data_IF_011577325615
#
_entry.id   IF_011577325615
#
_cell.length_a   1.000
_cell.length_b   1.000
_cell.length_c   1.000
_cell.angle_alpha   90.00
_cell.angle_beta   90.00
_cell.angle_gamma   90.00
#
_symmetry.space_group_name_H-M   'P 1'
#
loop_
_entity.id
_entity.type
_entity.pdbx_description
1 polymer ?
#
# COMPACT_ATOMS: atom_id res chain seq x y z
N UNK A 1 17.77 -26.57 18.63
CA UNK A 1 16.17 -25.46 18.61
C UNK A 1 16.21 -25.29 17.33
N UNK A 2 15.25 -26.14 16.71
CA UNK A 2 13.84 -25.53 15.54
C UNK A 2 13.62 -23.64 15.26
N UNK A 3 14.02 -23.09 14.54
CA UNK A 3 13.76 -21.67 14.91
C UNK A 3 11.82 -21.98 14.86
N UNK A 4 11.27 -22.37 15.22
CA UNK A 4 9.49 -22.20 15.34
C UNK A 4 8.92 -21.34 14.19
N UNK A 5 8.63 -21.85 12.75
CA UNK A 5 7.99 -21.47 12.08
C UNK A 5 6.66 -20.71 12.83
N UNK A 6 6.63 -19.91 12.72
CA UNK A 6 5.25 -19.20 13.70
C UNK A 6 4.30 -18.71 12.40
N UNK A 7 2.99 -20.16 12.08
CA UNK A 7 2.16 -20.07 11.48
C UNK A 7 1.06 -18.51 11.49
N UNK A 8 0.52 -18.06 10.91
CA UNK A 8 -0.54 -17.35 11.00
C UNK A 8 -1.65 -16.98 9.93
N UNK A 9 -2.61 -16.79 10.21
CA UNK A 9 -3.87 -16.17 8.99
C UNK A 9 -3.90 -14.24 8.94
N UNK A 10 -3.83 -13.99 8.34
CA UNK A 10 -4.14 -12.56 8.38
C UNK A 10 -5.50 -12.13 7.17
N UNK A 11 -6.68 -12.12 7.83
CA UNK A 11 -7.77 -11.88 7.60
C UNK A 11 -7.36 -10.35 6.86
N UNK A 12 -7.31 -9.57 5.26
CA UNK A 12 -7.50 -8.71 5.53
C UNK A 12 -8.74 -7.91 4.88
N UNK A 13 -9.10 -6.44 5.19
CA UNK A 13 -10.57 -5.76 5.01
C UNK A 13 -10.82 -5.79 4.02
N UNK A 14 -12.13 -5.53 3.89
CA UNK A 14 -13.01 -5.17 2.46
C UNK A 14 -12.26 -4.13 1.73
N UNK A 15 -12.47 -4.05 0.83
CA UNK A 15 -11.92 -3.13 -0.51
C UNK A 15 -13.58 -3.05 -1.37
N UNK A 16 -13.98 -1.76 -1.23
CA UNK A 16 -14.58 -1.14 -2.18
C UNK A 16 -13.60 -0.28 -3.05
N UNK A 17 -14.29 -0.42 -4.76
CA UNK A 17 -14.07 0.54 -5.52
C UNK A 17 -14.80 0.50 -6.44
N UNK A 18 -15.46 1.92 -6.60
CA UNK A 18 -16.08 2.51 -7.62
C UNK A 18 -15.20 3.18 -8.67
N UNK A 19 -15.37 2.91 -10.11
CA UNK A 19 -14.70 3.61 -11.09
C UNK A 19 -16.17 3.91 -12.13
N UNK A 20 -15.54 5.33 -13.02
CA UNK A 20 -16.45 6.01 -14.09
C UNK A 20 -15.57 6.36 -15.17
N UNK A 21 -15.90 6.01 -16.33
CA UNK A 21 -14.62 6.58 -17.40
C UNK A 21 -16.02 6.96 -18.47
N UNK A 22 -15.19 8.29 -19.53
CA UNK A 22 -16.47 9.04 -20.24
C UNK A 22 -14.97 8.99 -21.60
N UNK A 23 -15.50 9.12 -22.57
CA UNK A 23 -14.93 10.08 -23.76
C UNK A 23 -15.96 11.19 -24.19
N UNK A 24 -15.15 12.00 -24.98
CA UNK A 24 -15.53 13.16 -25.41
C UNK A 24 -15.29 13.15 -26.93
N UNK A 25 -15.96 13.06 -28.14
CA UNK A 25 -16.06 12.84 -29.03
C UNK A 25 -15.15 11.62 -29.53
N UNK A 26 -14.43 11.30 -30.65
CA UNK A 26 -13.03 10.09 -30.63
C UNK A 26 -11.40 10.98 -30.01
N UNK A 27 -11.80 12.02 -29.40
CA UNK A 27 -10.24 12.77 -29.18
C UNK A 27 -9.98 12.59 -27.84
N UNK A 28 -10.99 12.83 -26.81
CA UNK A 28 -10.85 13.02 -25.30
C UNK A 28 -11.30 11.30 -24.59
N UNK A 29 -10.49 10.73 -23.44
CA UNK A 29 -10.98 9.77 -22.48
C UNK A 29 -10.85 10.38 -21.29
N UNK A 30 -11.48 9.95 -20.44
CA UNK A 30 -11.04 10.66 -19.46
C UNK A 30 -12.14 9.52 -18.24
N UNK A 31 -11.11 9.17 -17.25
CA UNK A 31 -11.59 8.00 -16.01
C UNK A 31 -11.07 8.90 -14.60
N UNK A 32 -12.04 8.16 -13.66
CA UNK A 32 -11.58 8.60 -12.80
C UNK A 32 -12.13 7.08 -11.32
N UNK A 33 -11.19 7.15 -10.77
CA UNK A 33 -11.79 5.42 -9.57
C UNK A 33 -11.69 6.03 -8.34
N UNK A 34 -12.32 5.67 -7.07
CA UNK A 34 -12.38 5.83 -5.68
C UNK A 34 -12.43 4.45 -5.02
N UNK A 35 -11.43 4.33 -4.81
CA UNK A 35 -10.98 2.88 -3.93
C UNK A 35 -11.02 2.90 -2.00
N UNK A 36 -12.06 2.28 -1.25
CA UNK A 36 -11.74 2.53 -0.25
C UNK A 36 -11.22 0.78 0.82
N UNK A 37 -10.47 0.79 1.77
CA UNK A 37 -10.13 -0.25 2.59
C UNK A 37 -10.02 0.12 3.57
N UNK A 38 -10.43 -0.19 5.04
CA UNK A 38 -10.39 -0.03 6.30
C UNK A 38 -9.26 -0.81 6.51
N UNK A 39 -8.10 -0.48 7.10
CA UNK A 39 -6.69 -0.92 7.51
C UNK A 39 -7.45 -1.46 8.63
N UNK A 40 -7.67 -0.59 9.83
CA UNK A 40 -7.91 -0.98 10.78
C UNK A 40 -9.08 -1.93 11.28
N UNK A 41 -9.32 -2.82 10.40
CA UNK A 41 -10.11 -4.19 10.37
C UNK A 41 -9.75 -4.98 10.38
N UNK A 42 -8.12 -4.88 9.75
CA UNK A 42 -6.89 -6.19 9.38
C UNK A 42 -7.14 -6.94 10.92
N UNK A 43 -7.18 -8.42 10.58
CA UNK A 43 -6.93 -9.20 11.69
C UNK A 43 -6.30 -10.60 11.28
N UNK A 44 -5.00 -10.15 12.25
CA UNK A 44 -4.22 -11.92 12.35
C UNK A 44 -5.10 -12.46 13.23
N UNK A 45 -4.82 -14.16 12.81
CA UNK A 45 -5.72 -15.14 13.47
C UNK A 45 -4.62 -15.93 13.45
N UNK A 46 -4.62 -17.02 14.64
CA UNK A 46 -3.94 -18.29 15.16
C UNK A 46 -4.52 -19.26 13.86
N UNK A 47 -3.27 -20.25 13.23
CA UNK A 47 -3.63 -21.01 12.42
C UNK A 47 -4.68 -22.41 12.79
N UNK A 48 -5.96 -22.45 12.43
CA UNK A 48 -6.25 -23.86 12.33
C UNK A 48 -5.40 -24.96 12.54
N UNK A 49 -5.12 -26.08 14.04
CA UNK A 49 -4.55 -27.03 14.01
C UNK A 49 -5.55 -28.24 14.59
N UNK A 50 -5.68 -28.99 13.33
CA UNK A 50 -6.96 -30.12 13.40
C UNK A 50 -6.22 -30.76 14.62
N UNK A 51 -6.13 -30.92 15.99
CA UNK A 51 -5.90 -31.67 16.85
C UNK A 51 -6.83 -32.50 17.42
N UNK A 52 -6.39 -33.81 17.59
CA UNK A 52 -7.36 -34.78 17.95
C UNK A 52 -7.96 -33.88 19.83
N UNK A 53 -7.36 -33.62 20.27
CA UNK A 53 -7.84 -32.96 21.83
C UNK A 53 -7.60 -31.44 22.03
N UNK A 54 -7.44 -30.75 20.70
CA UNK A 54 -8.03 -29.53 20.80
C UNK A 54 -8.36 -28.35 19.67
N UNK A 55 -9.64 -28.65 19.08
CA UNK A 55 -9.75 -27.76 18.03
C UNK A 55 -9.81 -26.07 18.54
N UNK A 56 -8.78 -25.27 18.19
CA UNK A 56 -8.62 -23.94 18.24
C UNK A 56 -8.36 -23.63 16.91
N UNK A 57 -9.30 -23.70 16.23
CA UNK A 57 -9.31 -23.15 14.75
C UNK A 57 -9.53 -21.15 14.72
N UNK A 58 -8.64 -20.73 14.04
CA UNK A 58 -9.01 -19.31 13.76
C UNK A 58 -9.25 -18.41 14.23
N UNK A 59 -8.63 -18.61 15.51
CA UNK A 59 -9.09 -17.33 17.10
C UNK A 59 -8.35 -16.41 16.16
N UNK A 60 -8.79 -14.93 16.69
CA UNK A 60 -8.67 -13.98 16.26
C UNK A 60 -7.53 -13.93 17.51
N UNK A 61 -6.48 -13.20 16.90
CA UNK A 61 -5.11 -12.62 17.92
C UNK A 61 -5.89 -11.49 18.24
N UNK A 62 -6.15 -11.24 19.14
CA UNK A 62 -6.95 -9.86 20.18
C UNK A 62 -5.86 -9.03 19.57
N UNK A 63 -4.16 -9.36 20.64
CA UNK A 63 -3.27 -8.30 20.98
C UNK A 63 -3.09 -8.13 19.10
N UNK A 64 -2.84 -7.91 18.54
CA UNK A 64 -2.21 -8.29 16.79
C UNK A 64 -3.70 -7.19 16.64
N UNK A 65 -4.88 -7.55 16.40
CA UNK A 65 -5.56 -7.26 15.59
C UNK A 65 -6.03 -5.87 16.75
N UNK A 66 -5.84 -5.56 17.27
CA UNK A 66 -6.31 -4.44 18.41
C UNK A 66 -5.56 -3.41 18.06
N UNK A 67 -4.15 -3.67 18.12
CA UNK A 67 -2.75 -2.63 17.56
C UNK A 67 -3.64 -2.20 16.06
N UNK A 68 -4.05 -3.18 15.32
CA UNK A 68 -4.16 -2.68 13.60
C UNK A 68 -5.41 -1.35 14.06
N UNK A 69 -5.94 -1.72 14.84
CA UNK A 69 -7.17 -1.36 15.15
C UNK A 69 -6.77 0.56 15.92
N UNK A 70 -5.36 0.07 16.75
CA UNK A 70 -5.56 1.43 17.49
C UNK A 70 -4.52 2.48 16.21
N UNK A 71 -3.27 1.81 15.75
CA UNK A 71 -2.55 2.78 15.12
C UNK A 71 -2.77 2.62 13.20
N UNK A 72 -4.09 1.89 13.00
CA UNK A 72 -3.93 1.84 11.41
C UNK A 72 -5.11 2.96 11.26
N UNK A 73 -5.33 3.29 10.28
CA UNK A 73 -6.41 4.46 9.44
C UNK A 73 -6.87 3.56 8.36
N UNK A 74 -8.43 4.17 8.11
CA UNK A 74 -8.79 3.59 6.48
C UNK A 74 -8.37 4.22 5.53
N UNK A 75 -7.84 3.46 4.38
CA UNK A 75 -7.37 4.52 3.28
C UNK A 75 -7.85 4.40 2.00
N UNK A 76 -7.84 5.78 1.82
CA UNK A 76 -8.72 6.26 0.39
C UNK A 76 -7.64 6.59 -0.90
N UNK A 77 -8.24 5.67 -1.95
CA UNK A 77 -7.46 5.96 -2.84
C UNK A 77 -8.20 6.42 -3.66
N UNK A 78 -7.61 8.06 -4.69
CA UNK A 78 -7.81 8.41 -5.84
C UNK A 78 -7.22 7.69 -6.94
N UNK A 79 -7.42 7.66 -8.18
CA UNK A 79 -7.21 7.27 -9.19
C UNK A 79 -7.66 8.63 -10.53
N UNK A 80 -7.01 9.48 -11.14
CA UNK A 80 -7.70 9.97 -12.45
C UNK A 80 -6.76 10.39 -13.45
N UNK A 81 -7.05 9.81 -14.60
CA UNK A 81 -6.76 9.46 -15.98
C UNK A 81 -7.21 10.26 -17.18
N UNK A 82 -6.47 10.64 -18.04
CA UNK A 82 -7.03 11.30 -19.05
C UNK A 82 -6.06 10.98 -20.46
N UNK A 83 -6.52 10.61 -21.19
CA UNK A 83 -5.86 10.21 -22.60
C UNK A 83 -6.40 10.91 -23.69
N UNK A 84 -5.44 11.90 -24.23
CA UNK A 84 -5.64 12.96 -26.03
C UNK A 84 -5.10 12.67 -26.85
N UNK A 85 -5.64 11.92 -27.81
CA UNK A 85 -5.55 11.82 -28.94
C UNK A 85 -5.49 12.84 -29.43
N UNK A 86 -3.97 13.22 -30.14
CA UNK A 86 -3.62 14.60 -30.66
C UNK A 86 -3.37 14.43 -32.03
N UNK A 87 -3.47 13.16 -32.59
CA UNK A 87 -3.15 12.82 -34.12
C UNK A 87 -3.67 11.16 -34.37
N UNK A 88 -3.38 11.42 -35.68
CA UNK A 88 -3.92 9.86 -35.55
C UNK A 88 -2.94 8.83 -35.58
N UNK A 89 -3.37 7.97 -34.71
CA UNK A 89 -2.67 7.14 -34.04
C UNK A 89 -1.32 7.65 -33.22
N UNK A 90 -1.79 8.95 -32.71
CA UNK A 90 -0.30 9.66 -32.03
C UNK A 90 -1.46 9.69 -30.38
N UNK A 91 -1.28 9.72 -28.70
CA UNK A 91 -1.91 9.52 -27.79
C UNK A 91 -1.11 10.02 -26.52
N UNK A 92 -1.35 11.52 -26.19
CA UNK A 92 -0.75 12.00 -25.13
C UNK A 92 -1.69 11.39 -23.91
N UNK A 93 -1.14 10.91 -22.27
CA UNK A 93 -2.18 10.16 -21.23
C UNK A 93 -1.35 11.38 -20.30
N UNK A 94 -2.08 11.72 -19.32
CA UNK A 94 -2.10 12.38 -18.15
C UNK A 94 -2.80 11.43 -17.11
N UNK A 95 -1.90 11.40 -15.75
CA UNK A 95 -2.95 10.62 -14.38
C UNK A 95 -2.23 10.99 -13.39
N UNK A 96 -3.06 10.89 -12.42
CA UNK A 96 -2.86 11.58 -10.51
C UNK A 96 -3.34 10.45 -10.19
N UNK A 97 -2.60 10.32 -8.65
CA UNK A 97 -2.75 8.80 -8.17
C UNK A 97 -2.60 9.73 -6.63
N UNK A 98 -3.97 9.44 -5.77
CA UNK A 98 -3.30 9.67 -4.16
C UNK A 98 -3.65 8.69 -3.19
N UNK A 99 -3.29 8.12 -2.52
CA UNK A 99 -3.51 7.34 -1.60
C UNK A 99 -3.13 7.65 -0.34
N UNK A 100 -3.84 7.71 0.60
CA UNK A 100 -3.86 8.36 1.72
C UNK A 100 -3.16 7.35 2.73
N UNK A 101 -2.36 8.15 4.01
CA UNK A 101 -1.46 7.31 4.84
C UNK A 101 -2.55 6.25 5.57
N UNK A 102 -1.60 5.16 5.76
CA UNK A 102 -2.47 3.93 6.18
C UNK A 102 -1.86 4.13 7.85
N UNK A 103 -1.48 5.12 8.42
CA UNK A 103 -1.48 5.30 9.57
C UNK A 103 -1.36 6.33 10.16
N UNK A 104 -1.80 5.92 11.46
CA UNK A 104 -2.33 7.29 12.44
C UNK A 104 -1.15 7.84 12.64
N UNK A 105 -1.19 9.11 13.03
CA UNK A 105 -0.17 10.32 13.66
C UNK A 105 1.14 9.74 14.74
N UNK A 106 0.36 8.99 15.41
CA UNK A 106 0.88 8.30 16.59
C UNK A 106 0.91 6.66 16.95
N UNK A 107 1.05 6.13 15.31
CA UNK A 107 1.06 5.12 15.33
C UNK A 107 2.94 4.53 15.45
N UNK A 108 3.36 3.93 16.38
CA UNK A 108 4.60 2.99 16.65
C UNK A 108 4.35 1.75 16.75
N UNK A 109 5.25 0.84 16.16
CA UNK A 109 5.79 -0.86 16.42
C UNK A 109 5.94 -0.81 18.24
N UNK A 110 5.00 -1.76 18.63
CA UNK A 110 4.75 -2.43 19.79
C UNK A 110 5.16 -3.91 19.98
N UNK A 111 6.83 -3.55 20.45
CA UNK A 111 7.34 -4.98 19.95
C UNK A 111 6.66 -6.21 20.85
N UNK A 112 6.60 -5.75 22.27
CA UNK A 112 5.82 -6.35 23.18
C UNK A 112 4.53 -7.18 22.94
N UNK A 113 3.64 -6.21 22.21
CA UNK A 113 2.46 -6.99 21.99
C UNK A 113 2.52 -7.95 20.41
N UNK A 114 3.16 -7.73 20.12
CA UNK A 114 3.56 -8.63 18.75
C UNK A 114 4.20 -9.99 18.95
N UNK A 115 4.65 -10.09 20.52
CA UNK A 115 5.17 -11.53 20.94
C UNK A 115 5.49 -11.30 21.89
N UNK A 116 4.58 -11.84 23.06
CA UNK A 116 4.89 -11.49 24.67
C UNK A 116 5.74 -13.28 24.64
N UNK A 117 6.46 -13.97 23.73
CA UNK A 117 6.76 -15.57 24.17
C UNK A 117 8.07 -14.91 23.62
N UNK A 118 8.66 -14.00 22.76
CA UNK A 118 10.00 -14.28 21.89
C UNK A 118 10.29 -12.88 21.58
N UNK A 119 11.14 -12.20 22.25
CA UNK A 119 11.85 -11.04 22.61
C UNK A 119 12.90 -11.04 21.76
N UNK A 120 12.60 -11.46 20.20
CA UNK A 120 13.77 -11.05 19.12
C UNK A 120 13.53 -10.98 18.00
N UNK A 121 13.38 -9.70 18.24
CA UNK A 121 13.21 -8.16 17.33
C UNK A 121 14.81 -7.69 16.74
N UNK A 122 15.62 -8.20 16.10
CA UNK A 122 17.12 -7.81 15.60
C UNK A 122 16.32 -6.49 14.89
N UNK A 123 15.09 -5.94 14.41
CA UNK A 123 15.42 -4.79 13.81
C UNK A 123 14.51 -3.64 14.84
N UNK A 124 15.10 -2.79 15.53
CA UNK A 124 14.79 -1.78 16.45
C UNK A 124 14.15 -0.44 15.97
N UNK A 125 14.02 -0.65 14.46
CA UNK A 125 13.68 0.72 13.61
C UNK A 125 12.53 0.08 12.56
N UNK A 126 12.21 1.13 12.46
CA UNK A 126 10.88 1.00 11.23
C UNK A 126 10.70 2.58 10.49
N UNK A 127 9.78 2.73 10.13
CA UNK A 127 9.20 3.61 8.98
C UNK A 127 7.81 3.76 8.98
N UNK A 128 6.56 4.71 9.64
CA UNK A 128 5.51 4.75 9.11
C UNK A 128 5.04 5.84 7.93
N UNK A 129 5.12 4.90 6.80
CA UNK A 129 5.13 5.44 5.53
C UNK A 129 3.35 6.54 5.62
N UNK A 130 3.95 7.60 4.82
CA UNK A 130 2.76 8.55 4.82
C UNK A 130 1.86 8.54 3.72
N UNK A 131 1.23 9.43 2.73
CA UNK A 131 0.46 9.31 1.82
C UNK A 131 1.38 9.36 0.56
N UNK A 132 0.86 9.07 -0.41
CA UNK A 132 1.50 8.79 -1.62
C UNK A 132 0.73 9.71 -2.61
N UNK A 133 1.66 10.09 -3.14
CA UNK A 133 1.20 11.05 -4.73
C UNK A 133 1.98 10.49 -5.76
N UNK A 134 1.21 10.32 -6.68
CA UNK A 134 2.21 9.89 -7.97
C UNK A 134 1.59 10.43 -9.21
N UNK A 135 2.30 11.46 -9.91
CA UNK A 135 1.93 11.94 -11.54
C UNK A 135 2.38 10.95 -12.39
N UNK A 136 1.62 10.45 -13.44
CA UNK A 136 2.40 10.34 -14.65
C UNK A 136 1.92 10.93 -15.59
N UNK A 137 3.10 11.17 -16.67
CA UNK A 137 2.89 11.25 -18.34
C UNK A 137 2.95 9.93 -19.13
N UNK A 138 2.23 9.93 -20.31
CA UNK A 138 2.79 8.91 -21.09
C UNK A 138 2.24 9.23 -22.26
N UNK A 139 3.29 9.19 -23.64
CA UNK A 139 3.01 9.04 -25.18
C UNK A 139 2.83 8.11 -25.51
N UNK A 140 2.04 7.58 -26.64
CA UNK A 140 1.81 6.50 -27.22
C UNK A 140 1.36 6.81 -28.63
N UNK A 141 2.21 5.79 -29.39
CA UNK A 141 2.39 5.65 -30.90
C UNK A 141 1.47 4.23 -31.38
N UNK A 142 0.32 4.68 -32.22
CA UNK A 142 -0.30 3.27 -32.84
C UNK A 142 0.06 3.39 -34.30
N UNK A 143 0.65 2.75 -35.11
CA UNK A 143 0.42 2.42 -36.65
C UNK A 143 -0.45 1.12 -36.84
N UNK A 144 -0.68 0.23 -37.85
CA UNK A 144 -1.04 -0.73 -38.88
C UNK A 144 -0.57 -1.81 -37.64
N UNK A 145 1.07 -2.19 -37.91
CA UNK A 145 1.01 -3.41 -37.05
C UNK A 145 1.97 -3.05 -35.72
N UNK A 146 2.32 -1.85 -35.31
CA UNK A 146 3.08 -1.55 -34.47
C UNK A 146 3.11 -0.65 -33.70
N UNK A 147 3.17 -0.76 -32.64
CA UNK A 147 2.58 0.09 -31.25
C UNK A 147 3.99 0.71 -30.26
N UNK A 148 3.76 1.67 -30.15
CA UNK A 148 5.22 1.85 -28.62
C UNK A 148 4.24 3.16 -27.66
N UNK A 149 4.66 3.24 -26.71
CA UNK A 149 3.75 3.62 -26.20
C UNK A 149 5.72 3.67 -24.69
N UNK A 150 5.50 5.25 -24.30
CA UNK A 150 6.32 5.01 -23.31
C UNK A 150 6.00 6.14 -21.84
N UNK A 151 5.65 5.45 -21.07
CA UNK A 151 5.33 6.71 -19.78
C UNK A 151 6.70 6.93 -18.65
N UNK A 152 6.15 8.04 -17.96
CA UNK A 152 7.18 8.38 -16.95
C UNK A 152 5.74 8.22 -15.57
N UNK A 153 6.92 7.96 -14.28
CA UNK A 153 5.51 8.30 -13.06
C UNK A 153 6.90 8.96 -12.37
N UNK A 154 6.37 9.82 -11.53
CA UNK A 154 6.86 10.52 -10.23
C UNK A 154 6.33 9.83 -8.84
N UNK A 155 6.67 9.73 -8.11
CA UNK A 155 5.86 9.41 -6.88
C UNK A 155 6.93 10.14 -5.74
N UNK A 156 5.96 11.02 -5.18
CA UNK A 156 6.82 11.52 -3.91
C UNK A 156 5.65 10.81 -2.44
N UNK A 157 6.41 10.35 -1.33
CA UNK A 157 6.09 9.52 -0.40
C UNK A 157 6.89 10.19 1.12
N UNK A 158 6.41 10.44 2.05
CA UNK A 158 6.80 11.06 2.94
C UNK A 158 6.53 9.85 4.21
N UNK A 159 7.54 9.99 5.41
CA UNK A 159 7.31 8.73 6.43
C UNK A 159 8.50 9.54 7.53
N UNK A 160 7.42 8.83 8.85
CA UNK A 160 8.40 9.20 9.85
C UNK A 160 8.83 7.86 10.23
N UNK A 161 10.40 7.85 10.44
CA UNK A 161 11.85 7.40 10.63
C UNK A 161 11.50 7.05 12.18
N UNK A 162 11.32 5.91 12.79
CA UNK A 162 11.79 5.85 14.02
C UNK A 162 13.63 4.77 14.24
N UNK A 163 14.30 5.32 14.53
CA UNK A 163 15.54 4.60 14.68
C UNK A 163 16.07 3.39 15.68
N UNK A 164 15.29 4.12 16.42
CA UNK A 164 15.08 3.05 17.77
C UNK A 164 13.82 2.57 18.74
N UNK A 165 13.83 1.64 19.41
CA UNK A 165 12.96 1.40 20.61
C UNK A 165 13.65 0.72 21.57
N UNK A 166 13.32 1.92 22.80
CA UNK A 166 13.98 1.51 24.04
C UNK A 166 12.87 1.32 24.93
N UNK A 167 13.06 -0.32 25.26
CA UNK A 167 13.00 -0.58 26.46
C UNK A 167 11.48 -1.20 26.50
N UNK A 168 10.76 -1.01 27.81
CA UNK A 168 9.23 -1.47 28.03
C UNK A 168 8.14 -0.87 28.29
N UNK A 169 8.95 0.15 28.20
CA UNK A 169 7.76 1.55 28.23
C UNK A 169 7.91 2.29 26.76
N UNK A 170 6.87 1.99 25.94
CA UNK A 170 6.73 2.68 24.75
C UNK A 170 6.46 4.09 24.63
N UNK A 171 5.83 4.37 25.26
CA UNK A 171 5.75 5.59 25.43
C UNK A 171 6.17 6.46 25.94
N UNK A 172 7.24 6.36 27.00
CA UNK A 172 8.69 6.87 27.43
C UNK A 172 9.64 6.95 26.97
N UNK A 173 10.25 5.73 26.04
CA UNK A 173 11.27 5.89 25.57
C UNK A 173 11.08 6.10 24.12
N UNK A 174 10.37 6.16 23.63
CA UNK A 174 9.95 6.19 21.99
C UNK A 174 10.50 7.67 22.01
N UNK A 175 11.84 7.47 20.74
CA UNK A 175 12.60 8.84 20.38
C UNK A 175 11.60 9.35 19.23
N UNK A 176 11.58 10.51 19.20
CA UNK A 176 11.04 11.72 18.20
C UNK A 176 11.08 10.84 16.67
N UNK A 177 10.56 10.88 16.15
CA UNK A 177 10.28 10.60 14.65
C UNK A 177 11.15 11.19 13.42
N UNK A 178 12.30 10.98 12.82
CA UNK A 178 12.94 11.71 11.90
C UNK A 178 12.04 11.67 10.41
N UNK A 179 11.67 12.75 10.05
CA UNK A 179 10.56 12.79 8.71
C UNK A 179 11.83 12.28 7.64
N UNK A 180 11.24 11.37 6.61
CA UNK A 180 12.38 11.01 5.72
C UNK A 180 11.50 10.71 4.24
N UNK A 181 12.31 11.33 2.95
CA UNK A 181 11.00 12.11 2.13
C UNK A 181 12.22 10.37 0.60
N UNK A 182 10.69 10.30 0.46
CA UNK A 182 11.05 8.94 -0.42
C UNK A 182 10.38 9.49 -2.07
N UNK A 183 11.51 9.50 -2.85
CA UNK A 183 11.40 10.29 -4.09
C UNK A 183 11.27 8.76 -5.22
N UNK A 184 10.49 8.14 -5.70
CA UNK A 184 10.57 7.43 -7.03
C UNK A 184 10.29 7.85 -8.68
N UNK A 185 11.32 7.49 -9.19
CA UNK A 185 11.00 7.52 -10.83
C UNK A 185 10.94 6.45 -11.15
N UNK A 186 10.09 6.59 -12.18
CA UNK A 186 10.13 5.10 -13.11
C UNK A 186 9.70 5.78 -14.94
N UNK A 187 10.77 4.70 -15.42
CA UNK A 187 10.04 5.09 -16.46
C UNK A 187 9.79 3.77 -17.75
N UNK A 188 8.95 3.72 -18.04
CA UNK A 188 8.11 2.34 -18.64
C UNK A 188 8.38 2.52 -20.27
N UNK A 189 8.64 1.28 -21.10
CA UNK A 189 8.59 1.89 -22.72
C UNK A 189 8.23 0.44 -22.83
N UNK A 190 6.83 0.25 -23.72
CA UNK A 190 6.66 -0.88 -24.41
C UNK A 190 6.00 -0.46 -25.48
N UNK A 191 6.80 -2.17 -26.25
CA UNK A 191 6.69 -2.02 -28.08
C UNK A 191 6.19 -3.00 -28.42
N UNK A 192 5.31 -3.18 -29.36
CA UNK A 192 4.33 -4.32 -29.72
C UNK A 192 4.34 -4.64 -30.77
N UNK A 193 4.11 -5.76 -31.22
CA UNK A 193 4.05 -5.86 -33.42
C UNK A 193 2.16 -6.73 -33.12
N UNK A 194 1.53 -6.12 -34.46
CA UNK A 194 0.21 -6.73 -34.47
C UNK A 194 -0.02 -7.49 -35.85
N UNK A 195 -0.09 -9.14 -35.40
CA UNK A 195 0.11 -9.91 -36.75
C UNK A 195 -1.77 -9.33 -37.63
#
# INVERSE_FOLDING_TARGET
>A
LDPGDNEYNLRTPWRFNFSMATTVGNYLALNAEYEYSNYSSAQVRYPSYDSYYYYTGGEKDRALSDEAKRFMNGVSTVRLGAELRVAKGAYVRAGYNYVSAPFKKDAYLNLFTASPSYYYSNNTDYVNLGAINRATLGFGLRGKHFYADMAYQYQIQKGDLYTFHLGDDADRNRLSAKTVDLNRHNVMLTLGYKF
#
